data_IF_494906049616
#
_entry.id   IF_494906049616
#
_cell.length_a   1.000
_cell.length_b   1.000
_cell.length_c   1.000
_cell.angle_alpha   90.00
_cell.angle_beta   90.00
_cell.angle_gamma   90.00
#
_symmetry.space_group_name_H-M   'P 1'
#
loop_
_entity.id
_entity.type
_entity.pdbx_description
1 polymer ?
#
# COMPACT_ATOMS: atom_id res chain seq x y z
N UNK A 1 -13.00 15.35 0.20
CA UNK A 1 -13.32 13.92 0.48
C UNK A 1 -12.63 13.11 0.24
N UNK A 2 -12.55 11.78 1.20
CA UNK A 2 -11.88 10.77 1.00
C UNK A 2 -11.90 10.35 -0.33
N UNK A 3 -10.10 9.48 -0.85
CA UNK A 3 -10.45 8.81 -1.89
C UNK A 3 -10.15 7.59 -1.78
N UNK A 4 -10.59 6.45 -2.42
CA UNK A 4 -10.22 5.36 -2.90
C UNK A 4 -8.50 5.00 -2.74
N UNK A 5 -7.80 4.19 -2.06
CA UNK A 5 -6.55 4.29 -1.90
C UNK A 5 -6.15 3.34 -3.64
N UNK A 6 -6.91 2.55 -4.15
CA UNK A 6 -6.96 1.78 -5.12
C UNK A 6 -6.79 3.06 -6.17
N UNK A 7 -7.25 4.46 -6.03
CA UNK A 7 -7.01 5.22 -7.07
C UNK A 7 -5.36 5.99 -7.28
N UNK A 8 -4.75 5.16 -5.87
CA UNK A 8 -3.63 5.81 -5.91
C UNK A 8 -2.27 4.24 -6.41
N UNK A 9 -3.42 2.92 -6.60
CA UNK A 9 -2.66 2.00 -7.21
C UNK A 9 -2.46 1.87 -8.69
N UNK A 10 -1.40 1.91 -9.47
CA UNK A 10 -1.37 1.77 -10.92
C UNK A 10 -1.90 0.27 -11.04
N UNK A 11 -1.44 -0.81 -10.39
CA UNK A 11 -1.56 -2.00 -10.44
C UNK A 11 -3.29 -2.72 -10.35
N UNK A 12 -4.28 -1.84 -9.88
CA UNK A 12 -5.30 -1.62 -9.74
C UNK A 12 -6.30 -1.13 -10.94
N UNK A 13 -5.29 -0.12 -11.54
CA UNK A 13 -6.17 0.43 -12.48
C UNK A 13 -6.45 1.87 -12.07
N UNK A 14 -5.61 2.16 -11.26
CA UNK A 14 -5.49 3.82 -10.49
C UNK A 14 -5.03 4.32 -11.25
N UNK A 15 -4.55 6.00 -10.96
CA UNK A 15 -3.74 6.97 -11.53
C UNK A 15 -3.61 8.08 -10.46
N UNK A 16 -2.49 7.60 -9.70
CA UNK A 16 -2.31 8.35 -9.02
C UNK A 16 -1.56 10.39 -9.67
N UNK A 17 -1.01 10.24 -10.99
CA UNK A 17 -0.96 11.73 -11.27
C UNK A 17 -1.71 12.31 -11.52
N UNK A 18 -3.63 11.89 -12.01
CA UNK A 18 -4.57 12.09 -12.26
C UNK A 18 -4.41 13.05 -11.22
N UNK A 19 -4.71 11.66 -9.49
CA UNK A 19 -5.36 12.48 -8.51
C UNK A 19 -4.14 13.75 -8.35
N UNK A 20 -3.02 13.52 -8.18
CA UNK A 20 -1.83 14.50 -8.07
C UNK A 20 -2.56 15.93 -8.45
N UNK A 21 -2.62 15.83 -9.89
CA UNK A 21 -3.23 17.07 -10.89
C UNK A 21 -4.41 17.39 -10.22
N UNK A 22 -5.45 16.99 -9.93
CA UNK A 22 -6.60 16.80 -8.83
C UNK A 22 -6.45 17.95 -7.85
N UNK A 23 -5.81 16.84 -7.11
CA UNK A 23 -5.27 18.07 -5.73
C UNK A 23 -4.36 19.66 -5.91
N UNK A 24 -3.67 19.54 -6.96
CA UNK A 24 -3.32 20.82 -7.40
C UNK A 24 -4.51 22.01 -7.63
N UNK A 25 -4.99 21.38 -8.82
CA UNK A 25 -6.44 22.26 -9.30
C UNK A 25 -7.06 22.83 -8.01
N UNK A 26 -7.00 22.00 -6.95
CA UNK A 26 -8.13 22.70 -5.54
C UNK A 26 -6.74 23.51 -4.36
N UNK A 27 -5.69 23.62 -5.14
CA UNK A 27 -4.76 24.29 -4.30
C UNK A 27 -4.35 23.45 -3.09
N UNK A 28 -4.50 22.11 -3.07
CA UNK A 28 -4.05 21.82 -1.96
C UNK A 28 -2.52 21.13 -2.49
N UNK A 29 -1.76 20.59 -1.18
CA UNK A 29 -0.19 20.48 -1.18
C UNK A 29 -0.02 19.05 -2.02
N UNK A 30 0.16 18.52 -3.41
CA UNK A 30 -0.10 17.92 -4.03
C UNK A 30 1.27 16.85 -3.74
N UNK A 31 2.22 16.85 -2.62
CA UNK A 31 2.98 15.92 -2.34
C UNK A 31 2.60 15.45 -1.21
N UNK A 32 1.59 15.34 -0.97
CA UNK A 32 0.83 14.50 0.16
C UNK A 32 0.04 12.51 -0.87
N UNK A 33 0.15 13.50 -2.45
CA UNK A 33 -0.30 12.23 -3.13
C UNK A 33 0.96 10.88 -2.95
N UNK A 34 2.15 11.82 -3.13
CA UNK A 34 3.16 11.04 -3.47
C UNK A 34 3.35 10.43 -2.39
N UNK A 35 3.79 11.02 -1.05
CA UNK A 35 3.92 10.22 0.27
C UNK A 35 3.07 9.65 0.59
N UNK A 36 1.71 9.39 0.04
CA UNK A 36 0.52 8.43 0.39
C UNK A 36 0.99 7.22 -0.57
N UNK A 37 1.18 7.71 -1.82
CA UNK A 37 2.30 6.37 -2.88
C UNK A 37 3.03 5.58 -1.99
N UNK A 38 4.08 6.26 -1.50
CA UNK A 38 5.41 5.62 -0.94
C UNK A 38 5.31 4.86 0.18
N UNK A 39 4.58 5.53 0.93
CA UNK A 39 3.62 4.89 2.28
C UNK A 39 3.17 3.49 2.16
N UNK A 40 1.81 3.50 1.03
CA UNK A 40 1.41 2.45 0.30
C UNK A 40 2.28 1.04 0.13
N UNK A 41 3.02 1.72 -0.92
CA UNK A 41 4.28 0.55 -1.26
C UNK A 41 4.71 -0.25 0.01
N UNK A 42 5.61 0.44 0.62
CA UNK A 42 6.20 0.04 1.93
C UNK A 42 5.36 -0.68 2.54
N UNK A 43 4.12 -0.11 3.11
CA UNK A 43 2.91 -1.18 3.97
C UNK A 43 3.06 -2.37 3.14
N UNK A 44 2.76 -2.54 1.57
CA UNK A 44 2.44 -3.84 0.87
C UNK A 44 3.91 -4.63 1.08
N UNK A 45 5.10 -3.93 1.22
CA UNK A 45 6.11 -5.11 1.12
C UNK A 45 5.91 -5.52 2.37
N UNK A 46 5.96 -4.76 3.54
CA UNK A 46 5.63 -5.02 5.28
C UNK A 46 4.53 -6.08 5.10
N UNK A 47 3.36 -6.17 4.37
CA UNK A 47 2.51 -6.88 4.55
C UNK A 47 3.25 -8.08 3.95
N UNK A 48 3.69 -8.27 2.89
CA UNK A 48 3.91 -9.37 2.51
C UNK A 48 4.67 -10.04 3.05
N UNK A 49 5.83 -9.47 3.83
CA UNK A 49 6.79 -9.88 4.99
C UNK A 49 6.19 -10.58 5.90
N UNK A 50 5.84 -9.88 6.48
CA UNK A 50 4.96 -10.44 7.83
C UNK A 50 4.02 -11.94 7.66
N UNK A 51 3.31 -11.34 6.24
CA UNK A 51 2.68 -13.21 5.56
C UNK A 51 3.56 -14.28 5.84
N UNK A 52 4.61 -14.05 5.12
CA UNK A 52 5.98 -14.88 4.74
C UNK A 52 6.66 -15.62 5.85
N UNK A 53 6.30 -15.02 7.09
CA UNK A 53 7.01 -14.99 8.53
C UNK A 53 5.86 -15.84 9.28
N UNK A 54 4.58 -15.50 8.80
CA UNK A 54 3.18 -16.19 9.30
C UNK A 54 3.27 -17.55 9.19
N UNK A 55 3.71 -17.63 8.13
CA UNK A 55 3.94 -19.22 7.37
C UNK A 55 4.75 -19.79 7.54
N UNK A 56 5.92 -19.51 7.49
CA UNK A 56 7.20 -20.34 8.38
C UNK A 56 7.17 -20.37 9.79
N UNK A 57 6.54 -19.39 10.38
CA UNK A 57 6.17 -19.70 12.18
C UNK A 57 5.11 -21.28 12.18
N UNK A 58 3.90 -21.33 11.48
CA UNK A 58 3.43 -22.26 11.56
C UNK A 58 3.40 -23.55 10.85
N UNK A 59 4.59 -23.67 10.17
CA UNK A 59 5.31 -24.64 9.53
C UNK A 59 6.37 -25.28 10.61
N UNK A 60 6.96 -24.22 11.55
CA UNK A 60 7.82 -24.70 12.73
C UNK A 60 6.99 -25.75 13.70
N UNK A 61 6.05 -24.31 14.22
CA UNK A 61 4.54 -25.21 15.67
C UNK A 61 4.13 -26.83 14.61
N UNK A 62 4.07 -26.73 13.57
CA UNK A 62 3.76 -28.49 13.43
C UNK A 62 4.59 -29.08 13.34
N UNK A 63 5.22 -28.87 12.90
CA UNK A 63 6.89 -30.16 13.03
C UNK A 63 6.82 -30.28 14.71
N UNK A 64 6.80 -28.94 15.60
CA UNK A 64 6.98 -29.33 16.89
C UNK A 64 6.10 -29.89 17.75
N UNK A 65 5.17 -29.83 17.19
CA UNK A 65 3.54 -30.85 17.68
C UNK A 65 3.11 -31.76 17.42
N UNK A 66 4.03 -32.71 16.65
CA UNK A 66 4.10 -33.85 16.20
C UNK A 66 5.14 -34.81 16.78
#
# INVERSE_FOLDING_TARGET
MPIDINKLRAEKGGDPEAVRASEQKRYRNSDTVGNAVELDQQWRKDMFALDKLREELGKVVRVSSG
#
